data_IF_492823498468
#
_entry.id   IF_492823498468
#
_cell.length_a   1.000
_cell.length_b   1.000
_cell.length_c   1.000
_cell.angle_alpha   90.00
_cell.angle_beta   90.00
_cell.angle_gamma   90.00
#
_symmetry.space_group_name_H-M   'P 1'
#
loop_
_entity.id
_entity.type
_entity.pdbx_description
1 polymer ?
#
# COMPACT_ATOMS: atom_id res chain seq x y z
N UNK A 1 -18.77 1.41 17.63
CA UNK A 1 -18.78 1.96 15.94
C UNK A 1 -19.75 0.90 15.36
N UNK A 2 -20.40 1.00 14.43
CA UNK A 2 -21.02 0.48 13.38
C UNK A 2 -20.19 -0.47 12.67
N UNK A 3 -20.32 -1.60 12.43
CA UNK A 3 -19.74 -2.09 11.67
C UNK A 3 -19.66 -1.97 9.88
N UNK A 4 -19.25 -2.14 8.71
CA UNK A 4 -19.76 -1.89 7.31
C UNK A 4 -20.61 -2.65 6.97
N UNK A 5 -20.83 -4.40 7.68
CA UNK A 5 -21.55 -4.89 6.77
C UNK A 5 -21.07 -5.92 6.44
N UNK A 6 -19.38 -6.10 5.95
CA UNK A 6 -18.32 -6.89 5.41
C UNK A 6 -18.02 -7.76 6.45
N UNK A 7 -17.09 -8.94 5.21
CA UNK A 7 -16.64 -9.82 6.25
C UNK A 7 -16.26 -9.91 6.66
N UNK A 8 -15.33 -10.73 8.20
CA UNK A 8 -14.22 -10.20 8.90
C UNK A 8 -13.30 -10.69 8.16
N UNK A 9 -12.14 -9.55 7.94
CA UNK A 9 -10.83 -10.58 7.65
C UNK A 9 -9.56 -10.62 8.74
N UNK A 10 -9.30 -12.03 8.50
CA UNK A 10 -8.27 -12.45 9.33
C UNK A 10 -7.17 -11.50 9.26
N UNK A 11 -6.12 -11.36 9.87
CA UNK A 11 -4.61 -10.26 10.07
C UNK A 11 -3.67 -11.47 9.38
N UNK A 12 -3.85 -13.00 9.52
CA UNK A 12 -3.27 -13.84 8.98
C UNK A 12 -3.32 -13.79 7.35
N UNK A 13 -4.72 -13.53 6.83
CA UNK A 13 -5.05 -13.31 5.44
C UNK A 13 -4.48 -12.14 4.47
N UNK A 14 -4.39 -10.96 5.41
CA UNK A 14 -3.63 -10.17 4.89
C UNK A 14 -1.74 -10.09 4.37
N UNK A 15 -1.37 -9.30 3.53
CA UNK A 15 0.23 -9.24 3.24
C UNK A 15 0.31 -8.53 4.16
N UNK A 16 1.67 -9.01 5.31
CA UNK A 16 2.65 -8.65 6.36
C UNK A 16 2.50 -7.15 6.32
N UNK A 17 2.81 -6.57 4.99
CA UNK A 17 3.20 -4.93 4.23
C UNK A 17 1.71 -4.27 4.92
N UNK A 18 0.63 -4.90 4.77
CA UNK A 18 -0.73 -4.13 4.63
C UNK A 18 -1.27 -4.22 6.26
N UNK A 19 -0.58 -4.51 7.01
CA UNK A 19 -0.89 -5.02 8.62
C UNK A 19 0.34 -4.61 9.43
N UNK A 20 0.56 -3.77 10.36
CA UNK A 20 1.71 -3.48 11.31
C UNK A 20 1.31 -3.72 12.88
N UNK A 21 1.64 -4.80 13.10
CA UNK A 21 1.19 -5.34 14.38
C UNK A 21 2.80 -4.71 15.79
N UNK A 22 2.15 -4.13 16.82
CA UNK A 22 3.08 -3.84 17.87
C UNK A 22 3.19 -4.45 19.09
N UNK A 23 3.99 -4.73 19.70
CA UNK A 23 4.02 -5.30 21.07
C UNK A 23 3.36 -3.99 22.21
N UNK A 24 3.34 -3.31 22.08
CA UNK A 24 1.98 -2.24 22.80
C UNK A 24 1.11 -2.21 22.33
N UNK A 25 0.22 -3.57 21.92
CA UNK A 25 -1.02 -3.60 21.72
C UNK A 25 -1.62 -2.82 20.78
N UNK A 26 -0.75 -2.08 20.07
CA UNK A 26 -1.37 -1.10 18.50
C UNK A 26 -1.00 -1.93 17.41
N UNK A 27 -2.16 -2.17 16.87
CA UNK A 27 -2.12 -2.74 15.45
C UNK A 27 -2.91 -1.48 14.55
N UNK A 28 -1.89 -1.49 12.88
CA UNK A 28 -2.66 -0.45 12.72
C UNK A 28 -2.58 -1.66 11.04
N UNK A 29 -3.70 -1.20 10.55
CA UNK A 29 -4.01 -1.77 9.03
C UNK A 29 -4.33 -0.54 7.99
N UNK A 30 -3.85 -1.43 7.07
CA UNK A 30 -4.77 -0.57 5.48
C UNK A 30 -5.83 -0.67 5.10
N UNK A 31 -6.59 0.04 4.84
CA UNK A 31 -7.90 0.06 4.52
C UNK A 31 -8.02 -0.53 3.27
N UNK A 32 -8.58 -1.69 3.15
CA UNK A 32 -8.96 -2.48 2.17
C UNK A 32 -9.69 -1.76 0.75
N UNK A 33 -10.41 -0.92 0.92
CA UNK A 33 -11.08 0.04 0.15
C UNK A 33 -10.28 1.08 -0.25
N UNK A 34 -9.58 1.69 0.83
CA UNK A 34 -8.69 3.14 -0.24
C UNK A 34 -7.24 3.22 0.29
N UNK A 35 -6.68 1.78 1.01
CA UNK A 35 -5.41 2.00 1.35
C UNK A 35 -4.66 2.82 2.27
N UNK A 36 -5.89 3.68 3.40
CA UNK A 36 -5.53 4.61 4.57
C UNK A 36 -5.00 3.62 5.61
N UNK A 37 -3.88 3.84 6.17
CA UNK A 37 -3.48 3.55 7.52
C UNK A 37 -4.20 4.19 8.71
N UNK A 38 -4.93 3.08 9.14
CA UNK A 38 -5.71 3.00 10.42
C UNK A 38 -5.44 2.87 11.64
N UNK A 39 -5.89 2.54 12.77
CA UNK A 39 -5.68 1.52 13.98
C UNK A 39 -7.04 0.57 14.16
N UNK A 40 -6.82 -0.46 14.36
CA UNK A 40 -7.88 -1.19 14.72
C UNK A 40 -8.45 -0.96 16.27
N UNK A 41 -9.22 -0.54 16.59
CA UNK A 41 -10.11 -0.66 17.73
C UNK A 41 -11.07 -1.29 17.54
N UNK A 42 -11.20 -2.38 19.32
CA UNK A 42 -12.13 -3.27 19.16
C UNK A 42 -12.57 -4.31 17.88
N UNK A 43 -11.66 -4.82 17.85
CA UNK A 43 -11.90 -5.44 16.58
C UNK A 43 -12.38 -4.89 15.14
N UNK A 44 -12.23 -3.41 15.02
CA UNK A 44 -12.20 -2.77 14.00
C UNK A 44 -11.86 -1.71 12.91
N UNK A 45 -11.37 -1.49 11.86
CA UNK A 45 -10.50 -0.76 11.37
C UNK A 45 -11.69 1.04 11.97
N UNK A 46 -10.85 1.52 12.45
CA UNK A 46 -11.15 2.70 13.04
C UNK A 46 -11.88 3.76 11.75
N UNK A 47 -13.17 4.61 11.97
CA UNK A 47 -13.89 5.07 11.18
C UNK A 47 -13.19 6.21 10.29
N UNK A 48 -13.15 6.50 9.50
CA UNK A 48 -12.71 7.80 8.28
C UNK A 48 -13.23 8.03 7.18
N UNK A 49 -12.62 9.09 6.77
CA UNK A 49 -13.51 9.50 5.11
C UNK A 49 -12.53 8.48 4.13
N UNK A 50 -12.78 8.44 2.75
CA UNK A 50 -12.67 7.90 1.69
C UNK A 50 -11.44 9.16 1.47
N UNK A 51 -10.26 8.32 0.75
CA UNK A 51 -9.43 9.80 -0.13
C UNK A 51 -10.31 10.34 -1.20
N UNK A 52 -10.45 11.51 -0.88
CA UNK A 52 -10.89 12.08 -2.22
C UNK A 52 -12.46 10.99 -2.75
N UNK A 53 -13.86 12.55 -2.78
CA UNK A 53 -14.59 12.81 -3.58
C UNK A 53 -14.32 12.66 -4.97
N UNK A 54 -14.52 12.04 -5.99
CA UNK A 54 -13.97 11.86 -7.57
C UNK A 54 -14.52 13.89 -8.11
N UNK A 55 -13.17 14.72 -8.02
CA UNK A 55 -13.53 16.25 -8.67
C UNK A 55 -13.41 16.64 -7.06
N UNK A 56 -13.35 16.28 -6.30
CA UNK A 56 -13.27 17.38 -5.07
C UNK A 56 -11.91 17.98 -5.08
N UNK A 57 -11.10 17.70 -5.66
CA UNK A 57 -9.35 18.44 -5.78
C UNK A 57 -10.08 19.85 -6.72
N UNK A 58 -10.66 19.68 -7.65
CA UNK A 58 -11.11 20.58 -8.40
C UNK A 58 -12.20 21.67 -8.01
N UNK A 59 -12.09 22.14 -6.72
CA UNK A 59 -12.55 22.82 -5.47
C UNK A 59 -12.10 23.58 -5.08
N UNK A 60 -12.10 25.00 -4.68
CA UNK A 60 -10.84 25.41 -3.85
C UNK A 60 -11.28 24.64 -2.49
N UNK A 61 -10.39 24.85 -1.37
CA UNK A 61 -10.57 24.61 -0.10
C UNK A 61 -11.52 24.67 0.63
N UNK A 62 -12.05 26.41 0.74
CA UNK A 62 -13.10 26.73 0.79
C UNK A 62 -14.54 25.93 0.50
N UNK A 63 -14.85 25.52 -0.61
CA UNK A 63 -16.05 25.08 -0.77
C UNK A 63 -15.66 23.65 -1.20
N UNK A 64 -14.87 22.59 -0.83
CA UNK A 64 -14.45 21.42 -0.76
C UNK A 64 -15.31 20.91 0.18
N UNK A 65 -16.56 19.64 -0.64
CA UNK A 65 -17.01 19.18 0.03
C UNK A 65 -16.32 18.01 0.84
N UNK A 66 -17.19 18.15 2.27
CA UNK A 66 -16.26 16.81 3.38
C UNK A 66 -16.53 15.44 2.10
N UNK A 67 -15.07 14.75 2.49
CA UNK A 67 -15.44 13.40 1.57
C UNK A 67 -15.95 12.77 2.64
N UNK A 68 -17.30 11.55 2.05
CA UNK A 68 -17.87 10.45 2.41
C UNK A 68 -16.96 9.47 3.66
N UNK A 69 -17.89 9.06 3.97
CA UNK A 69 -17.87 7.92 5.15
C UNK A 69 -16.81 6.67 3.80
N UNK A 70 -15.61 6.47 4.16
CA UNK A 70 -15.07 5.35 3.81
C UNK A 70 -15.58 3.92 3.64
N UNK A 71 -16.25 3.17 2.66
CA UNK A 71 -16.89 1.80 2.81
C UNK A 71 -16.14 0.78 3.52
N UNK A 72 -15.28 1.37 3.25
CA UNK A 72 -14.19 0.25 4.29
C UNK A 72 -14.23 0.68 5.48
N UNK A 73 -14.66 1.99 6.21
CA UNK A 73 -15.04 2.25 7.93
C UNK A 73 -15.53 1.47 8.89
N UNK A 74 -15.17 0.90 9.76
CA UNK A 74 -15.66 0.05 10.49
C UNK A 74 -15.64 -1.59 10.20
N UNK A 75 -14.55 -1.64 9.28
CA UNK A 75 -14.16 -3.21 8.61
C UNK A 75 -13.93 -4.01 10.12
N UNK A 76 -14.40 -5.47 9.55
CA UNK A 76 -13.96 -6.10 10.78
C UNK A 76 -12.84 -7.02 10.98
N UNK A 77 -11.88 -6.58 11.61
CA UNK A 77 -10.37 -7.39 11.22
C UNK A 77 -9.46 -7.96 12.25
N UNK A 78 -10.08 -9.50 12.24
CA UNK A 78 -9.37 -10.19 13.64
C UNK A 78 -8.16 -10.24 13.81
N UNK A 79 -7.30 -9.94 14.83
CA UNK A 79 -5.88 -10.34 14.97
C UNK A 79 -6.00 -11.60 15.43
N UNK A 80 -5.46 -12.47 14.40
CA UNK A 80 -4.99 -14.13 14.43
C UNK A 80 -3.59 -14.50 14.92
N UNK A 81 -2.88 -13.75 15.15
CA UNK A 81 -1.33 -13.87 14.77
C UNK A 81 -0.88 -13.44 15.88
N UNK A 82 0.27 -13.98 16.26
CA UNK A 82 0.93 -13.21 17.45
C UNK A 82 2.12 -11.97 16.61
N UNK A 83 2.69 -11.01 17.30
CA UNK A 83 3.48 -9.95 17.01
C UNK A 83 4.73 -10.98 16.22
N UNK A 84 5.57 -12.06 16.98
CA UNK A 84 6.54 -12.66 16.09
C UNK A 84 6.56 -13.28 15.29
N UNK A 85 5.07 -14.35 15.01
CA UNK A 85 5.01 -14.97 14.07
C UNK A 85 4.33 -13.08 12.67
N UNK A 86 4.02 -12.45 12.90
CA UNK A 86 3.58 -11.31 11.83
C UNK A 86 5.36 -11.10 11.70
N UNK A 87 6.20 -10.54 12.43
CA UNK A 87 7.75 -10.57 12.02
C UNK A 87 8.69 -11.38 11.44
N UNK A 88 8.04 -12.43 11.75
CA UNK A 88 8.71 -13.68 11.12
C UNK A 88 8.13 -13.52 9.50
N UNK A 89 6.99 -13.48 9.18
CA UNK A 89 6.38 -13.57 8.01
C UNK A 89 6.79 -11.84 7.17
N UNK A 90 6.67 -11.33 7.77
CA UNK A 90 7.19 -10.12 7.45
C UNK A 90 8.71 -9.77 7.15
N UNK A 91 9.69 -10.52 7.57
CA UNK A 91 11.12 -11.27 6.87
C UNK A 91 11.16 -11.79 6.00
N UNK A 92 10.31 -12.68 6.11
CA UNK A 92 10.45 -14.11 5.22
C UNK A 92 10.24 -13.27 3.40
N UNK A 93 8.98 -12.62 3.78
CA UNK A 93 8.66 -11.72 2.60
C UNK A 93 9.33 -11.04 1.85
N UNK A 94 10.06 -10.31 2.55
CA UNK A 94 11.09 -9.16 2.20
C UNK A 94 12.51 -10.16 1.80
N UNK A 95 12.85 -11.08 2.19
CA UNK A 95 13.72 -11.84 1.45
C UNK A 95 13.76 -12.91 0.40
N UNK A 96 12.14 -12.95 0.19
CA UNK A 96 11.36 -13.51 -1.08
C UNK A 96 11.50 -12.14 -2.00
N UNK A 97 10.93 -11.21 -1.60
CA UNK A 97 10.93 -10.36 -2.77
C UNK A 97 12.79 -9.39 -3.06
N UNK A 98 13.51 -9.73 -2.16
CA UNK A 98 15.15 -9.05 -2.30
C UNK A 98 15.50 -10.00 -3.22
N UNK A 99 15.16 -11.53 -3.26
CA UNK A 99 15.60 -12.84 -4.07
C UNK A 99 15.25 -12.45 -5.71
N UNK A 100 13.93 -11.94 -5.95
CA UNK A 100 13.03 -11.80 -7.20
C UNK A 100 14.03 -10.42 -7.77
N UNK A 101 14.76 -9.28 -6.78
CA UNK A 101 15.15 -8.21 -7.68
C UNK A 101 16.18 -8.83 -8.25
N UNK A 102 16.65 -8.44 -9.69
CA UNK A 102 17.80 -8.62 -10.48
C UNK A 102 19.15 -8.01 -9.96
N UNK A 103 19.72 -8.19 -9.42
CA UNK A 103 21.04 -7.85 -8.98
C UNK A 103 21.82 -7.62 -10.09
N UNK A 104 21.70 -7.61 -11.41
CA UNK A 104 22.15 -7.31 -12.14
C UNK A 104 21.68 -6.23 -12.97
N UNK A 105 22.47 -4.97 -12.76
CA UNK A 105 21.93 -4.13 -13.41
C UNK A 105 22.11 -4.37 -14.98
N UNK A 106 21.18 -3.81 -15.93
CA UNK A 106 21.63 -3.69 -17.06
C UNK A 106 21.30 -2.49 -17.67
N UNK A 107 22.92 -2.31 -18.71
CA UNK A 107 23.40 -1.38 -18.67
C UNK A 107 22.37 -0.26 -19.69
N UNK A 108 21.88 1.12 -19.57
CA UNK A 108 21.30 1.32 -20.92
C UNK A 108 22.54 0.99 -21.80
N UNK A 109 21.48 1.08 -23.22
CA UNK A 109 22.25 0.76 -24.63
C UNK A 109 22.38 1.97 -25.32
N UNK A 110 24.41 2.13 -25.53
CA UNK A 110 24.92 2.75 -25.61
C UNK A 110 24.65 3.24 -26.88
N UNK A 111 23.78 4.53 -27.35
CA UNK A 111 23.84 5.05 -28.89
C UNK A 111 24.81 4.73 -29.76
N UNK A 112 24.83 4.00 -31.05
CA UNK A 112 25.75 3.67 -32.17
C UNK A 112 26.67 5.29 -32.09
N UNK A 113 27.72 5.25 -32.42
CA UNK A 113 28.90 6.08 -32.59
C UNK A 113 27.93 6.72 -33.95
N UNK A 114 27.94 7.78 -34.14
CA UNK A 114 27.71 8.52 -35.80
C UNK A 114 28.59 8.49 -36.52
N UNK A 115 28.37 8.31 -37.78
CA UNK A 115 29.90 7.80 -39.06
C UNK A 115 30.68 9.25 -38.82
N UNK A 116 31.75 9.54 -38.81
CA UNK A 116 32.43 10.45 -39.09
C UNK A 116 32.12 10.64 -40.62
N UNK A 117 32.79 12.26 -40.32
CA UNK A 117 31.88 13.03 -42.09
C UNK A 117 32.43 12.63 -43.04
N UNK A 118 34.14 12.51 -43.01
CA UNK A 118 34.56 11.85 -43.94
C UNK A 118 34.17 10.71 -44.81
N UNK A 119 33.45 9.65 -43.86
CA UNK A 119 32.66 8.57 -44.40
C UNK A 119 31.45 9.11 -44.83
N UNK A 120 31.01 10.47 -44.47
CA UNK A 120 29.98 10.49 -45.24
C UNK A 120 29.99 11.09 -46.74
N UNK A 121 30.99 12.06 -46.98
CA UNK A 121 31.77 12.41 -48.49
C UNK A 121 32.01 11.86 -49.26
N UNK A 122 32.71 10.37 -48.91
CA UNK A 122 33.08 9.22 -50.08
C UNK A 122 31.75 8.13 -50.67
N UNK A 123 30.32 8.96 -50.66
CA UNK A 123 29.44 8.31 -51.47
C UNK A 123 29.53 8.73 -53.01
#
# INVERSE_FOLDING_TARGET
MRHNGQPVILASSLPPNLISLSERSCALVACPTCGAWKSIKRGMVTAHRGPHVPGADAWPAEFRPSPPRCPGSGQRVRVDLSVDQWRQRLADTCREAGRRRPTRVIPRPKPPVARAVVQLAAR
#
